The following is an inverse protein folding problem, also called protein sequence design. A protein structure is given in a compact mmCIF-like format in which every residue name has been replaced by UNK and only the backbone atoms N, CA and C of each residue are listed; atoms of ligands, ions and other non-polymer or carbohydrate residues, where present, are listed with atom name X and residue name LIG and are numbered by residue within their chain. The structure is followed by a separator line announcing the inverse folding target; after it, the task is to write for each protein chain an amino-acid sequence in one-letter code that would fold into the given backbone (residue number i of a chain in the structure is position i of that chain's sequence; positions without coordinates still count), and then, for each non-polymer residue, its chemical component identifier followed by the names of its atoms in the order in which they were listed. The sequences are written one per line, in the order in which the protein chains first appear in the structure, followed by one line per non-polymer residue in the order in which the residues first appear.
data_IF_571826558967
#
_entry.id   IF_571826558967
#
_cell.length_a   1.000
_cell.length_b   1.000
_cell.length_c   1.000
_cell.angle_alpha   90.00
_cell.angle_beta   90.00
_cell.angle_gamma   90.00
#
_symmetry.space_group_name_H-M   'P 1'
#
loop_
_entity.id
_entity.type
_entity.pdbx_description
1 polymer ?
#
# COMPACT_ATOMS: atom_id res chain seq x y z
N UNK A 1 -5.29 7.28 -31.70
CA UNK A 1 -5.45 7.63 -30.24
C UNK A 1 -5.18 6.31 -29.48
N UNK A 2 -4.35 5.89 -28.83
CA UNK A 2 -3.93 4.57 -27.73
C UNK A 2 -4.41 5.03 -26.94
N UNK A 3 -6.01 4.40 -25.99
CA UNK A 3 -6.42 4.58 -24.45
C UNK A 3 -5.12 4.29 -23.89
N UNK A 4 -4.64 5.20 -23.30
CA UNK A 4 -3.81 4.66 -21.57
C UNK A 4 -4.44 3.86 -20.92
N UNK A 5 -3.69 2.74 -20.54
CA UNK A 5 -4.78 1.61 -19.90
C UNK A 5 -4.45 2.66 -18.67
N UNK A 6 -5.59 3.20 -17.54
CA UNK A 6 -5.54 3.63 -16.64
C UNK A 6 -4.64 2.84 -15.72
N UNK A 7 -3.67 3.66 -15.65
CA UNK A 7 -2.62 3.12 -14.31
C UNK A 7 -3.18 3.26 -13.41
N UNK A 8 -3.22 2.36 -12.65
CA UNK A 8 -3.58 1.87 -10.89
C UNK A 8 -3.13 3.17 -10.73
N UNK A 9 -3.48 4.34 -9.76
CA UNK A 9 -2.23 5.19 -9.11
C UNK A 9 -2.59 4.51 -7.51
N UNK A 10 -1.95 3.97 -6.89
CA UNK A 10 -2.58 4.09 -5.36
C UNK A 10 -1.11 4.54 -4.60
N UNK A 11 -1.73 5.58 -3.38
CA UNK A 11 -0.90 6.23 -2.38
C UNK A 11 -0.48 5.80 -1.17
N UNK A 12 0.29 5.88 -0.63
CA UNK A 12 0.29 5.69 0.78
C UNK A 12 1.07 6.83 1.73
N UNK A 13 0.54 7.80 2.77
CA UNK A 13 1.08 8.89 3.45
C UNK A 13 1.08 8.17 4.87
N UNK A 14 2.34 8.86 5.63
CA UNK A 14 2.15 8.92 7.06
C UNK A 14 3.06 10.16 7.43
N UNK A 15 1.78 10.60 8.40
CA UNK A 15 1.84 12.06 8.57
C UNK A 15 3.04 11.79 9.91
N UNK A 16 4.26 12.30 10.11
CA UNK A 16 4.87 12.69 11.86
C UNK A 16 3.70 14.03 12.68
N UNK A 17 4.24 13.05 13.69
CA UNK A 17 3.43 13.92 14.97
C UNK A 17 3.53 15.66 14.98
N UNK A 18 2.34 16.27 14.92
CA UNK A 18 2.32 17.79 15.07
C UNK A 18 1.78 18.10 13.36
N UNK A 19 1.82 16.77 12.38
CA UNK A 19 1.68 17.44 10.84
C UNK A 19 2.74 18.26 10.33
N UNK A 20 3.90 18.46 10.90
CA UNK A 20 4.48 18.98 10.41
C UNK A 20 5.64 18.34 9.14
N UNK A 21 5.46 17.06 9.05
CA UNK A 21 6.43 16.65 8.03
C UNK A 21 5.12 14.68 7.43
N UNK A 22 5.83 14.40 6.40
CA UNK A 22 5.11 13.07 5.94
C UNK A 22 6.73 12.19 5.42
N UNK A 23 5.78 11.04 5.32
CA UNK A 23 6.51 10.19 4.45
C UNK A 23 5.99 9.34 3.31
N UNK A 24 6.02 8.80 2.63
CA UNK A 24 5.37 8.02 1.78
C UNK A 24 5.29 7.10 0.17
N UNK A 25 4.57 6.76 -0.37
CA UNK A 25 5.22 5.98 -1.68
C UNK A 25 3.81 6.60 -2.78
N UNK A 26 4.10 6.77 -3.57
CA UNK A 26 2.91 6.67 -4.72
C UNK A 26 3.09 5.69 -6.02
N UNK A 27 2.33 4.50 -5.94
CA UNK A 27 2.58 3.32 -7.06
C UNK A 27 1.62 3.23 -8.05
N UNK A 28 2.51 3.28 -9.07
CA UNK A 28 1.76 3.61 -10.16
C UNK A 28 1.95 2.09 -11.44
N UNK A 29 0.83 1.91 -11.49
CA UNK A 29 0.75 0.66 -12.10
C UNK A 29 2.37 -0.40 -11.90
N UNK A 30 3.00 -0.76 -13.64
CA UNK A 30 3.43 -1.37 -13.96
C UNK A 30 5.26 -0.38 -13.44
N UNK A 31 5.14 0.86 -13.09
CA UNK A 31 6.41 1.95 -13.09
C UNK A 31 6.36 1.43 -11.83
N UNK A 32 6.29 1.06 -10.90
CA UNK A 32 6.82 0.75 -9.73
C UNK A 32 6.06 1.64 -8.43
N UNK A 33 6.97 1.97 -7.30
CA UNK A 33 6.68 2.97 -6.43
C UNK A 33 7.71 4.10 -6.15
N UNK A 34 7.13 5.11 -6.03
CA UNK A 34 7.80 6.50 -5.91
C UNK A 34 7.77 7.09 -4.76
N UNK A 35 8.97 6.91 -4.05
CA UNK A 35 9.21 7.15 -2.82
C UNK A 35 9.09 8.79 -2.43
N UNK A 36 8.68 9.45 -1.45
CA UNK A 36 8.67 10.79 -1.09
C UNK A 36 8.49 10.98 0.28
N UNK A 37 9.33 12.03 0.89
CA UNK A 37 9.23 12.83 1.82
C UNK A 37 8.65 14.07 1.59
N UNK A 38 7.59 14.58 2.98
CA UNK A 38 7.23 15.92 2.35
C UNK A 38 7.43 16.97 3.61
N UNK A 39 7.73 18.42 3.95
CA UNK A 39 7.60 18.88 4.73
C UNK A 39 6.94 20.05 4.42
N UNK A 40 5.92 20.67 5.79
CA UNK A 40 4.76 21.63 5.68
C UNK A 40 6.12 23.54 5.89
N UNK A 41 5.72 23.85 5.20
CA UNK A 41 6.71 25.45 4.77
C UNK A 41 5.27 26.13 5.57
N UNK A 42 5.23 27.45 6.56
CA UNK A 42 4.55 28.32 6.93
C UNK A 42 4.03 29.04 5.59
N UNK A 43 4.47 29.49 4.38
CA UNK A 43 4.32 30.38 3.59
C UNK A 43 3.88 29.63 2.50
N UNK A 44 4.44 28.77 2.04
CA UNK A 44 4.30 27.83 0.35
C UNK A 44 3.36 26.73 1.23
N UNK A 45 3.40 26.27 1.73
CA UNK A 45 2.47 24.63 2.57
C UNK A 45 3.20 23.40 2.19
N UNK A 46 2.36 22.52 1.88
CA UNK A 46 3.04 21.15 1.63
C UNK A 46 4.57 21.23 0.79
N UNK A 47 5.55 20.50 0.92
CA UNK A 47 7.05 20.56 -0.13
C UNK A 47 7.13 19.13 0.45
N UNK A 48 7.12 18.73 -1.18
CA UNK A 48 7.20 17.21 -1.41
C UNK A 48 8.71 16.75 -2.23
N UNK A 49 9.55 16.07 -1.74
CA UNK A 49 10.37 15.77 -2.02
C UNK A 49 10.53 13.84 -2.79
N UNK A 50 10.97 13.57 -3.96
CA UNK A 50 10.20 12.16 -4.33
C UNK A 50 12.35 11.67 -4.16
N UNK A 51 12.18 10.57 -3.71
CA UNK A 51 13.53 10.03 -3.81
C UNK A 51 14.50 9.42 -5.22
N UNK A 52 15.80 9.72 -5.21
CA UNK A 52 15.73 9.47 -6.64
C UNK A 52 16.12 8.36 -7.40
N UNK A 53 15.21 7.15 -6.44
CA UNK A 53 15.08 5.98 -7.38
C UNK A 53 13.47 5.11 -7.13
N UNK A 54 13.08 5.06 -8.45
CA UNK A 54 13.45 5.55 -9.78
C UNK A 54 13.52 6.59 -10.36
N UNK A 55 14.26 6.85 -11.55
CA UNK A 55 14.10 7.79 -12.34
C UNK A 55 12.46 8.10 -12.75
N UNK A 56 12.03 9.21 -11.97
CA UNK A 56 10.47 9.28 -12.41
C UNK A 56 10.52 9.53 -13.85
N UNK A 57 9.67 9.18 -14.65
CA UNK A 57 9.21 9.40 -16.19
C UNK A 57 9.06 11.02 -16.46
N UNK A 58 9.57 11.49 -17.57
CA UNK A 58 8.83 12.51 -18.16
C UNK A 58 7.24 12.72 -18.14
N UNK A 59 6.85 14.04 -17.38
CA UNK A 59 5.33 14.65 -17.01
C UNK A 59 4.84 13.37 -15.94
N UNK A 60 5.37 12.80 -15.57
CA UNK A 60 5.35 11.97 -14.22
C UNK A 60 4.80 12.36 -12.94
N UNK A 61 5.76 13.38 -12.83
CA UNK A 61 6.48 14.13 -11.81
C UNK A 61 5.24 15.03 -11.24
N UNK A 62 4.53 15.94 -11.97
CA UNK A 62 3.10 16.93 -11.67
C UNK A 62 2.38 15.92 -11.11
N UNK A 63 2.06 14.48 -11.65
CA UNK A 63 1.08 13.66 -10.85
C UNK A 63 0.96 12.91 -9.65
N UNK A 64 2.65 12.50 -9.68
CA UNK A 64 3.11 12.19 -7.96
C UNK A 64 2.97 13.39 -7.07
N UNK A 65 3.71 14.20 -7.30
CA UNK A 65 3.43 15.04 -6.43
C UNK A 65 1.80 15.76 -5.94
N UNK A 66 0.73 15.33 -7.20
CA UNK A 66 -0.33 15.94 -7.27
C UNK A 66 -1.50 14.81 -6.00
N UNK A 67 -0.72 13.19 -6.25
CA UNK A 67 -1.55 12.28 -5.42
C UNK A 67 -0.84 12.32 -3.91
N UNK A 68 0.37 13.02 -3.83
CA UNK A 68 0.60 12.84 -2.58
C UNK A 68 0.17 13.76 -1.93
N UNK A 69 -0.06 15.07 -2.50
CA UNK A 69 -0.93 15.91 -1.83
C UNK A 69 -2.23 15.98 -1.16
N UNK A 70 -2.91 14.88 -2.38
CA UNK A 70 -4.05 14.49 -2.28
C UNK A 70 -4.19 13.51 -0.67
N UNK A 71 -3.07 13.01 -0.69
CA UNK A 71 -2.88 11.93 0.38
C UNK A 71 -2.43 12.72 1.76
N UNK A 72 -1.89 13.33 2.00
CA UNK A 72 -1.41 14.07 3.21
C UNK A 72 -2.73 15.03 3.47
N UNK A 73 -3.36 15.53 2.32
CA UNK A 73 -4.85 16.48 3.23
C UNK A 73 -6.19 15.18 3.42
N UNK A 74 -6.08 14.04 3.01
CA UNK A 74 -6.93 12.84 3.40
C UNK A 74 -6.31 12.95 4.72
N UNK A 75 -4.99 12.31 5.08
CA UNK A 75 -4.34 12.34 6.42
C UNK A 75 -4.76 12.92 7.07
N UNK A 76 -4.65 14.42 7.28
CA UNK A 76 -5.10 15.67 7.85
C UNK A 76 -6.64 15.48 7.91
N UNK A 77 -7.11 15.23 7.71
CA UNK A 77 -8.77 14.90 7.45
C UNK A 77 -9.75 16.11 6.92
N UNK A 78 -8.62 17.08 5.73
CA UNK A 78 -9.11 17.87 4.68
C UNK A 78 -9.91 17.70 3.88
N UNK A 79 -9.76 16.02 3.08
CA UNK A 79 -10.40 15.86 2.07
C UNK A 79 -10.88 14.21 2.67
N UNK A 80 -12.75 14.14 2.39
CA UNK A 80 -12.53 12.62 1.87
C UNK A 80 -12.32 12.20 1.17
N UNK A 81 -11.61 11.01 0.52
CA UNK A 81 -11.27 9.99 -0.15
C UNK A 81 -12.92 9.73 -0.85
N UNK A 82 -13.01 9.59 -2.13
CA UNK A 82 -13.62 8.97 -3.03
C UNK A 82 -12.84 7.63 -2.68
N UNK A 83 -13.66 6.24 -2.40
CA UNK A 83 -12.99 6.00 -2.11
C UNK A 83 -12.35 4.74 -3.26
N UNK A 84 -11.43 4.26 -3.14
CA UNK A 84 -10.28 3.93 -4.09
C UNK A 84 -11.28 3.25 -4.58
N UNK A 85 -11.32 2.88 -6.33
CA UNK A 85 -11.87 2.36 -7.52
C UNK A 85 -11.92 0.89 -6.66
N UNK A 86 -13.92 0.82 -6.78
CA UNK A 86 -14.23 -0.76 -5.85
C UNK A 86 -13.64 -1.74 -6.20
N UNK A 87 -12.75 -2.30 -4.95
CA UNK A 87 -12.55 -3.68 -4.76
C UNK A 87 -13.60 -4.63 -5.35
N UNK A 88 -12.82 -4.86 -7.12
CA UNK A 88 -13.94 -5.97 -7.34
C UNK A 88 -14.43 -6.93 -6.59
N UNK A 89 -13.50 -7.43 -5.63
CA UNK A 89 -13.45 -8.22 -4.47
C UNK A 89 -15.10 -7.97 -3.68
N UNK A 90 -15.46 -8.97 -3.77
CA UNK A 90 -16.91 -9.37 -2.65
C UNK A 90 -16.23 -10.00 -1.63
N UNK A 91 -16.86 -10.10 -0.31
CA UNK A 91 -16.75 -10.61 1.24
C UNK A 91 -17.24 -12.35 0.42
N UNK A 92 -18.31 -12.63 -0.85
CA UNK A 92 -18.51 -13.86 -1.17
C UNK A 92 -17.10 -14.61 -1.83
N UNK A 93 -16.37 -13.67 -2.50
CA UNK A 93 -15.33 -14.30 -3.39
C UNK A 93 -14.12 -14.51 -2.37
N UNK A 94 -14.38 -14.01 -0.65
CA UNK A 94 -13.13 -14.55 0.06
C UNK A 94 -13.65 -15.62 1.23
N UNK A 95 -15.14 -16.04 0.75
CA UNK A 95 -15.54 -16.99 1.94
C UNK A 95 -15.05 -18.26 1.07
N UNK A 96 -15.12 -18.67 -0.11
CA UNK A 96 -14.78 -19.48 -0.88
C UNK A 96 -13.33 -19.99 -0.45
N UNK A 97 -13.15 -21.22 -0.08
CA UNK A 97 -12.18 -21.98 0.17
C UNK A 97 -10.88 -22.33 -1.47
N UNK A 98 -11.89 -22.45 -2.39
CA UNK A 98 -11.13 -22.57 -3.66
C UNK A 98 -10.99 -21.54 -4.34
N UNK A 99 -10.84 -20.86 -3.87
CA UNK A 99 -10.36 -19.01 -4.20
C UNK A 99 -8.52 -19.17 -4.15
N UNK A 100 -7.65 -19.12 -5.05
CA UNK A 100 -6.23 -19.23 -5.20
C UNK A 100 -5.95 -17.38 -4.82
N UNK A 101 -5.28 -17.19 -3.66
CA UNK A 101 -4.71 -16.10 -3.13
C UNK A 101 -3.28 -16.25 -3.92
N UNK A 102 -3.43 -14.83 -4.76
CA UNK A 102 -1.91 -14.20 -4.86
C UNK A 102 -1.28 -13.03 -4.02
N UNK A 103 -0.61 -13.73 -2.57
CA UNK A 103 0.29 -12.85 -2.46
C UNK A 103 1.53 -12.14 -2.90
N UNK A 104 1.45 -10.63 -3.05
CA UNK A 104 2.91 -9.83 -3.03
C UNK A 104 3.42 -9.41 -2.50
N UNK A 105 4.17 -9.53 -1.85
CA UNK A 105 4.94 -8.91 -0.64
C UNK A 105 5.96 -7.73 -1.45
N UNK A 106 5.92 -6.71 -1.16
CA UNK A 106 6.43 -5.94 -2.06
C UNK A 106 7.51 -4.74 -1.04
N UNK A 107 7.13 -4.49 0.36
CA UNK A 107 8.17 -3.93 0.92
C UNK A 107 8.17 -4.81 1.94
N UNK A 108 9.40 -5.24 2.42
CA UNK A 108 9.65 -5.79 3.97
C UNK A 108 10.93 -5.46 4.40
N UNK A 109 10.56 -3.79 5.78
CA UNK A 109 11.43 -3.33 6.57
C UNK A 109 11.88 -4.27 7.67
N UNK A 110 12.59 -4.94 7.74
CA UNK A 110 13.05 -6.20 8.93
C UNK A 110 13.04 -5.69 10.09
N UNK A 111 14.15 -4.10 10.25
CA UNK A 111 14.52 -3.44 11.24
C UNK A 111 13.28 -2.68 12.07
N UNK A 112 12.07 -2.27 11.02
CA UNK A 112 10.97 -1.86 11.82
C UNK A 112 9.81 -2.42 11.98
N UNK A 113 10.27 -3.81 11.45
CA UNK A 113 9.10 -5.01 11.66
C UNK A 113 8.11 -4.82 10.79
N UNK A 114 8.19 -4.35 10.12
CA UNK A 114 6.65 -3.85 8.84
C UNK A 114 6.92 -4.31 7.69
N UNK A 115 5.96 -5.58 6.74
CA UNK A 115 5.98 -5.66 5.74
C UNK A 115 4.72 -5.27 5.00
N UNK A 116 4.46 -5.22 3.97
CA UNK A 116 3.44 -4.57 2.96
C UNK A 116 3.28 -5.30 1.69
N UNK A 117 2.33 -5.19 1.01
CA UNK A 117 2.34 -5.72 -0.20
C UNK A 117 0.47 -5.94 -0.06
N UNK A 118 0.26 -6.68 -1.47
CA UNK A 118 -1.39 -7.11 -2.26
C UNK A 118 -1.19 -8.58 -1.97
N UNK A 119 -2.80 -8.82 -1.67
CA UNK A 119 -3.81 -9.90 -2.16
C UNK A 119 -4.60 -9.64 -3.18
N UNK A 120 -4.09 -10.56 -4.14
CA UNK A 120 -5.12 -10.77 -5.44
C UNK A 120 -5.54 -11.97 -5.48
N UNK A 121 -6.68 -11.72 -6.32
CA UNK A 121 -7.39 -12.88 -6.55
C UNK A 121 -7.63 -13.21 -7.80
N UNK A 122 -7.36 -13.77 -8.48
CA UNK A 122 -7.51 -13.90 -10.09
C UNK A 122 -8.74 -13.61 -10.97
N UNK A 123 -9.05 -12.35 -11.54
CA UNK A 123 -10.20 -11.88 -12.41
C UNK A 123 -11.01 -11.63 -11.52
N UNK A 124 -10.51 -10.95 -10.25
CA UNK A 124 -11.44 -10.27 -9.09
C UNK A 124 -10.97 -9.27 -8.89
N UNK A 125 -9.78 -9.19 -8.77
CA UNK A 125 -9.25 -8.12 -8.17
C UNK A 125 -7.53 -7.90 -7.27
N UNK A 126 -7.95 -6.64 -6.67
CA UNK A 126 -6.83 -7.22 -5.49
C UNK A 126 -7.06 -6.05 -4.25
N UNK A 127 -6.58 -6.12 -3.00
CA UNK A 127 -6.28 -5.44 -2.19
C UNK A 127 -5.05 -5.74 -1.38
N UNK A 128 -5.06 -4.15 -0.58
CA UNK A 128 -3.56 -4.06 0.07
C UNK A 128 -3.41 -5.08 1.51
N UNK A 129 -2.99 -5.40 1.91
CA UNK A 129 -2.05 -5.35 3.59
C UNK A 129 -1.21 -4.99 4.03
N UNK A 130 -1.36 -4.21 5.29
CA UNK A 130 0.30 -4.50 6.14
C UNK A 130 0.54 -5.15 7.23
N UNK A 131 1.58 -5.69 7.48
CA UNK A 131 2.15 -6.32 8.76
C UNK A 131 3.02 -5.62 9.66
N UNK A 132 2.63 -5.84 10.65
CA UNK A 132 3.36 -5.02 11.67
C UNK A 132 3.96 -6.46 12.40
N UNK A 133 5.22 -6.79 12.99
CA UNK A 133 5.54 -7.72 13.90
C UNK A 133 5.36 -7.33 15.46
N UNK A 134 5.08 -8.25 15.90
CA UNK A 134 4.89 -8.06 16.97
C UNK A 134 5.67 -8.18 18.12
N UNK A 135 5.61 -8.16 19.41
CA UNK A 135 6.96 -8.40 20.40
C UNK A 135 7.03 -9.55 21.01
N UNK A 136 6.00 -10.57 20.65
CA UNK A 136 6.13 -12.17 20.69
C UNK A 136 6.48 -12.47 18.86
N UNK A 137 7.33 -11.79 18.69
CA UNK A 137 7.61 -12.19 17.29
C UNK A 137 6.83 -12.54 16.11
N UNK A 138 5.19 -12.97 16.33
CA UNK A 138 4.23 -12.87 15.41
C UNK A 138 3.95 -11.69 14.17
N UNK A 139 3.51 -11.41 13.14
CA UNK A 139 3.00 -10.85 12.49
C UNK A 139 1.53 -10.35 12.81
N UNK A 140 0.96 -9.88 12.70
CA UNK A 140 -0.20 -9.03 12.74
C UNK A 140 -0.61 -8.36 11.49
N UNK A 141 -1.39 -8.93 10.47
CA UNK A 141 -1.75 -8.53 9.62
C UNK A 141 -3.02 -7.54 9.49
N UNK A 142 -3.07 -6.23 9.06
CA UNK A 142 -4.25 -5.41 8.65
C UNK A 142 -4.32 -5.63 7.12
N UNK A 143 -5.57 -5.44 6.67
CA UNK A 143 -6.20 -5.67 5.34
C UNK A 143 -6.72 -4.28 4.94
N UNK A 144 -6.35 -3.59 3.94
CA UNK A 144 -7.66 -2.45 3.31
C UNK A 144 -8.91 -2.67 2.61
N UNK A 145 -9.05 -3.50 3.25
CA UNK A 145 -10.72 -4.03 2.97
C UNK A 145 -11.80 -3.28 3.87
N UNK A 146 -12.71 -2.23 3.39
CA UNK A 146 -13.44 -1.68 4.35
C UNK A 146 -14.67 -2.32 4.81
N UNK A 147 -14.90 -3.85 3.81
CA UNK A 147 -15.53 -4.83 4.72
C UNK A 147 -15.60 -5.08 5.52
N UNK A 148 -16.57 -5.89 6.58
CA UNK A 148 -16.12 -6.57 8.20
C UNK A 148 -16.13 -7.98 7.58
N UNK A 149 -14.59 -8.58 7.95
CA UNK A 149 -14.41 -10.06 7.05
C UNK A 149 -14.51 -11.32 8.62
N UNK A 150 -15.87 -12.09 7.95
CA UNK A 150 -15.53 -12.88 8.86
C UNK A 150 -14.51 -13.70 9.33
N UNK A 151 -14.61 -13.85 10.73
CA UNK A 151 -13.58 -14.18 11.65
C UNK A 151 -12.36 -15.41 10.87
N UNK A 152 -13.28 -16.42 10.66
CA UNK A 152 -12.52 -17.18 9.43
C UNK A 152 -11.38 -16.75 8.73
N UNK A 153 -12.38 -16.15 7.50
CA UNK A 153 -12.07 -15.34 6.49
C UNK A 153 -10.70 -14.69 7.11
N UNK A 154 -10.97 -13.84 7.86
CA UNK A 154 -9.73 -12.83 8.19
C UNK A 154 -8.27 -13.77 8.53
N UNK A 155 -8.84 -14.56 9.80
CA UNK A 155 -7.53 -15.26 9.78
C UNK A 155 -6.66 -16.42 9.05
N UNK A 156 -7.85 -16.76 7.75
CA UNK A 156 -7.03 -17.42 7.13
C UNK A 156 -6.79 -16.90 6.08
N UNK A 157 -6.96 -15.12 5.74
CA UNK A 157 -6.54 -14.25 4.79
C UNK A 157 -5.00 -13.60 5.48
N UNK A 158 -4.96 -14.19 6.64
CA UNK A 158 -3.65 -13.50 7.79
C UNK A 158 -2.49 -14.60 7.65
N UNK A 159 -2.80 -15.86 8.34
CA UNK A 159 -2.06 -17.06 7.94
C UNK A 159 -1.31 -16.65 6.44
N UNK A 160 -2.75 -16.87 4.83
CA UNK A 160 -1.41 -16.76 3.82
C UNK A 160 -0.95 -15.68 3.45
N UNK A 161 -0.45 -14.59 4.29
CA UNK A 161 0.26 -13.72 3.77
C UNK A 161 0.87 -13.57 4.92
N UNK A 162 0.83 -13.81 6.03
CA UNK A 162 1.93 -14.39 7.09
C UNK A 162 2.90 -15.46 6.68
N UNK A 163 2.61 -16.34 6.17
CA UNK A 163 3.36 -17.42 5.73
C UNK A 163 4.39 -16.88 4.19
N UNK A 164 3.32 -16.27 3.29
CA UNK A 164 4.84 -15.79 2.40
C UNK A 164 5.50 -14.49 2.77
N UNK A 165 4.81 -13.80 3.43
CA UNK A 165 6.52 -12.32 4.68
C UNK A 165 7.28 -13.70 4.93
N UNK A 166 7.20 -14.83 6.02
CA UNK A 166 8.19 -15.98 6.22
C UNK A 166 9.59 -16.11 5.43
N UNK A 167 8.46 -17.24 4.23
CA UNK A 167 9.45 -17.57 2.83
C UNK A 167 10.13 -16.75 2.27
N UNK A 168 9.82 -15.38 2.24
CA UNK A 168 10.68 -13.88 1.78
C UNK A 168 11.96 -14.06 2.48
N UNK A 169 11.92 -13.56 3.94
CA UNK A 169 12.47 -13.40 4.56
C UNK A 169 13.38 -14.68 4.89
N UNK A 170 12.80 -16.00 5.28
CA UNK A 170 13.91 -17.25 5.26
C UNK A 170 14.92 -17.25 3.96
N UNK A 171 14.03 -16.83 2.59
CA UNK A 171 14.89 -16.70 0.90
C UNK A 171 16.13 -15.63 1.00
N UNK A 172 15.85 -14.31 1.90
CA UNK A 172 16.93 -13.21 1.49
C UNK A 172 18.03 -13.78 2.79
N UNK A 173 17.70 -14.64 4.10
CA UNK A 173 18.88 -15.45 4.61
C UNK A 173 19.63 -16.05 4.13
N UNK A 174 19.42 -16.66 2.74
CA UNK A 174 20.23 -17.91 2.34
C UNK A 174 20.98 -17.34 1.27
N UNK A 175 21.01 -16.30 0.98
CA UNK A 175 22.04 -15.41 -0.17
C UNK A 175 22.84 -14.58 0.70
#
# INVERSE_FOLDING_TARGET
MVESPAQDVTVRTHLFPGGTGARGAVFVGRLGAFRYEASRDPETGWVITFAAEPEIPPGLHEHLVAAALSAIGVAEGLFRQPPPPILSVRPEDLESEAVELEVDVRDVFEEAGIAQGFVAIPGKGRFTFQADLQPDGEWSVAFGIDLPLPEDVALRLERTVRTRIEQILQGNQRR
#
